data_IF_267622555326
#
_entry.id   IF_267622555326
#
_cell.length_a   1.000
_cell.length_b   1.000
_cell.length_c   1.000
_cell.angle_alpha   90.00
_cell.angle_beta   90.00
_cell.angle_gamma   90.00
#
_symmetry.space_group_name_H-M   'P 1'
#
loop_
_entity.id
_entity.type
_entity.pdbx_description
1 polymer ?
#
# COMPACT_ATOMS: atom_id res chain seq x y z
N UNK A 1 7.64 -6.36 24.80
CA UNK A 1 6.29 -6.85 23.96
C UNK A 1 5.88 -5.25 23.55
N UNK A 2 5.89 -4.56 23.62
CA UNK A 2 5.21 -3.37 23.26
C UNK A 2 5.95 -2.30 22.13
N UNK A 3 7.22 -3.24 21.39
CA UNK A 3 7.76 -2.50 20.27
C UNK A 3 7.42 -3.39 19.03
N UNK A 4 6.84 -4.23 19.06
CA UNK A 4 6.71 -5.08 17.99
C UNK A 4 5.48 -5.21 17.68
N UNK A 5 4.55 -4.38 17.83
CA UNK A 5 3.12 -4.75 16.71
C UNK A 5 3.18 -3.31 15.95
N UNK A 6 3.74 -1.94 15.84
CA UNK A 6 3.58 -1.02 15.13
C UNK A 6 4.32 -1.80 13.36
N UNK A 7 5.53 -2.72 13.77
CA UNK A 7 6.13 -3.15 12.53
C UNK A 7 5.46 -4.83 12.13
N UNK A 8 4.64 -5.52 13.09
CA UNK A 8 3.39 -6.28 12.30
C UNK A 8 2.45 -5.49 11.61
N UNK A 9 2.28 -4.61 12.06
CA UNK A 9 1.15 -3.40 11.43
C UNK A 9 1.84 -3.43 10.18
N UNK A 10 2.76 -2.51 9.98
CA UNK A 10 3.49 -2.26 8.75
C UNK A 10 3.60 -3.18 8.21
N UNK A 11 4.54 -4.51 8.74
CA UNK A 11 4.34 -5.69 7.68
C UNK A 11 2.76 -6.54 7.03
N UNK A 12 2.15 -6.40 8.03
CA UNK A 12 0.82 -7.01 7.86
C UNK A 12 -0.18 -6.31 7.00
N UNK A 13 -0.37 -4.77 6.99
CA UNK A 13 -0.55 -3.78 5.75
C UNK A 13 -0.12 -4.41 4.30
N UNK A 14 1.62 -4.46 4.28
CA UNK A 14 2.35 -4.90 3.31
C UNK A 14 1.85 -6.10 2.51
N UNK A 15 1.52 -7.13 3.70
CA UNK A 15 1.01 -8.51 3.37
C UNK A 15 -0.16 -7.78 2.43
N UNK A 16 -1.34 -7.43 3.42
CA UNK A 16 -2.67 -6.65 2.27
C UNK A 16 -2.60 -6.53 0.97
N UNK A 17 -1.80 -5.58 1.14
CA UNK A 17 -1.78 -4.77 -0.15
C UNK A 17 -0.82 -5.67 -1.48
N UNK A 18 -0.45 -6.68 -1.10
CA UNK A 18 0.42 -7.95 -2.12
C UNK A 18 -0.51 -8.79 -2.46
N UNK A 19 -1.26 -9.13 -1.44
CA UNK A 19 -2.30 -10.01 -1.53
C UNK A 19 -3.56 -9.44 -3.15
N UNK A 20 -3.40 -7.92 -3.23
CA UNK A 20 -4.31 -7.83 -4.08
C UNK A 20 -3.72 -8.05 -5.42
N UNK A 21 -4.79 -8.85 -5.98
CA UNK A 21 -3.99 -8.78 -8.02
C UNK A 21 -4.36 -7.15 -8.21
N UNK A 22 -5.00 -6.32 -7.94
CA UNK A 22 -4.81 -4.75 -8.51
C UNK A 22 -3.63 -4.29 -8.22
N UNK A 23 -2.50 -4.61 -7.10
CA UNK A 23 -1.91 -4.04 -6.88
C UNK A 23 -0.34 -4.43 -7.40
N UNK A 24 -0.50 -5.28 -8.51
CA UNK A 24 0.56 -5.35 -10.10
C UNK A 24 0.33 -6.82 -10.45
N UNK A 25 0.29 -7.93 -9.17
CA UNK A 25 0.76 -8.96 -9.63
C UNK A 25 0.16 -9.90 -10.57
N UNK A 26 -1.01 -9.39 -10.80
CA UNK A 26 -1.79 -9.91 -11.61
C UNK A 26 -1.40 -9.26 -13.07
N UNK A 27 -0.76 -8.02 -13.35
CA UNK A 27 0.07 -7.79 -14.65
C UNK A 27 1.28 -8.17 -15.02
N UNK A 28 1.90 -8.67 -13.21
CA UNK A 28 3.70 -9.15 -14.11
C UNK A 28 2.77 -11.06 -14.00
N UNK A 29 2.30 -11.40 -13.53
CA UNK A 29 1.70 -12.80 -14.66
C UNK A 29 1.40 -12.91 -15.70
N UNK A 30 0.35 -11.69 -16.01
CA UNK A 30 -0.11 -11.64 -17.78
C UNK A 30 0.87 -11.29 -18.37
N UNK A 31 2.20 -10.51 -18.43
CA UNK A 31 3.15 -10.11 -18.94
C UNK A 31 4.11 -11.65 -19.04
N UNK A 32 4.50 -12.40 -17.57
CA UNK A 32 5.10 -13.39 -18.21
C UNK A 32 4.44 -14.29 -18.49
N UNK A 33 3.34 -14.75 -18.56
CA UNK A 33 2.56 -15.35 -19.74
C UNK A 33 2.54 -15.29 -21.12
N UNK A 34 2.14 -13.84 -21.65
CA UNK A 34 2.74 -13.23 -22.53
C UNK A 34 4.21 -13.80 -23.05
N UNK A 35 5.02 -13.54 -22.22
CA UNK A 35 6.40 -13.37 -23.25
C UNK A 35 7.16 -15.22 -22.88
N UNK A 36 6.21 -15.92 -22.37
CA UNK A 36 6.54 -17.58 -22.07
C UNK A 36 7.84 -17.03 -21.29
N UNK A 37 7.91 -16.05 -20.36
CA UNK A 37 9.26 -16.19 -19.26
C UNK A 37 8.98 -16.06 -17.76
N UNK A 38 9.37 -16.84 -16.90
CA UNK A 38 9.10 -16.55 -15.30
C UNK A 38 9.80 -15.56 -14.97
N UNK A 39 11.34 -14.99 -15.65
CA UNK A 39 12.14 -13.84 -15.18
C UNK A 39 11.42 -12.65 -15.51
N UNK A 40 10.23 -12.53 -16.48
CA UNK A 40 9.41 -11.07 -16.84
C UNK A 40 8.46 -10.85 -15.46
N UNK A 41 8.17 -12.39 -14.91
CA UNK A 41 7.20 -12.07 -13.54
C UNK A 41 7.92 -11.44 -12.39
N UNK A 42 9.42 -11.62 -12.79
CA UNK A 42 10.15 -11.46 -11.53
C UNK A 42 10.65 -9.74 -12.08
N UNK A 43 11.04 -9.51 -13.33
CA UNK A 43 11.13 -7.92 -13.06
C UNK A 43 10.31 -7.30 -13.16
N UNK A 44 9.33 -7.75 -13.56
CA UNK A 44 7.79 -6.99 -13.10
C UNK A 44 7.63 -6.20 -11.41
N UNK A 45 8.21 -7.09 -10.43
CA UNK A 45 7.75 -6.57 -9.23
C UNK A 45 8.93 -5.49 -9.26
N UNK A 46 10.00 -5.14 -9.87
CA UNK A 46 10.76 -3.74 -9.84
C UNK A 46 9.82 -2.44 -9.82
N UNK A 47 8.61 -2.51 -11.45
CA UNK A 47 8.03 -1.06 -11.23
C UNK A 47 6.98 -1.33 -10.38
N UNK A 48 6.50 -2.42 -10.04
CA UNK A 48 5.09 -2.10 -9.15
C UNK A 48 5.93 -1.90 -7.86
N UNK A 49 7.37 -2.00 -6.80
CA UNK A 49 7.93 -1.46 -5.64
C UNK A 49 8.03 -0.37 -6.16
N UNK A 50 8.68 0.24 -7.36
CA UNK A 50 8.52 1.68 -7.50
C UNK A 50 7.38 2.99 -7.39
N UNK A 51 6.28 2.33 -8.24
CA UNK A 51 5.17 3.23 -8.23
C UNK A 51 4.38 2.86 -6.68
N UNK A 52 4.41 1.86 -6.09
CA UNK A 52 4.21 1.53 -4.62
C UNK A 52 4.85 2.72 -3.41
N UNK A 53 6.21 2.64 -3.87
CA UNK A 53 7.09 3.25 -2.27
C UNK A 53 7.02 4.94 -3.01
N UNK A 54 6.78 5.18 -4.49
CA UNK A 54 6.45 6.69 -4.67
C UNK A 54 5.27 7.54 -4.53
N UNK A 55 4.20 6.42 -4.49
CA UNK A 55 3.16 7.11 -3.45
C UNK A 55 3.41 6.86 -2.27
N UNK A 56 3.79 5.68 -1.38
CA UNK A 56 3.65 6.66 -0.24
C UNK A 56 4.68 7.47 0.22
N UNK A 57 5.88 7.50 -0.03
CA UNK A 57 7.01 8.83 -0.60
C UNK A 57 5.97 10.21 -0.66
N UNK A 58 5.36 10.53 -1.85
CA UNK A 58 4.54 11.88 -1.84
C UNK A 58 3.54 12.00 -1.21
N UNK A 59 2.56 10.71 -0.35
CA UNK A 59 1.75 10.75 0.80
C UNK A 59 2.34 11.44 2.06
N UNK A 60 3.68 11.07 2.44
CA UNK A 60 4.41 11.27 3.83
C UNK A 60 4.91 12.69 3.14
N UNK A 61 5.53 13.00 2.28
CA UNK A 61 5.88 14.34 1.96
C UNK A 61 4.47 15.87 2.07
N UNK A 62 3.11 15.15 1.26
CA UNK A 62 2.28 16.04 1.41
C UNK A 62 1.73 16.33 2.98
N UNK A 63 1.25 15.10 3.92
CA UNK A 63 1.26 15.30 5.23
C UNK A 63 2.37 16.15 6.36
N UNK A 64 3.40 15.83 5.32
CA UNK A 64 4.93 16.35 6.40
C UNK A 64 4.59 18.03 6.33
N UNK A 65 5.08 18.64 4.68
CA UNK A 65 4.38 19.47 4.48
C UNK A 65 3.63 20.40 4.71
N UNK A 66 2.29 19.95 4.94
CA UNK A 66 1.17 19.82 5.50
C UNK A 66 1.07 20.55 7.55
N UNK A 67 2.16 19.22 8.03
CA UNK A 67 2.28 19.61 9.41
C UNK A 67 3.26 20.84 9.74
N UNK A 68 4.13 21.38 8.76
CA UNK A 68 4.54 23.12 8.87
C UNK A 68 3.87 24.02 9.08
N UNK A 69 2.71 24.29 7.89
CA UNK A 69 2.15 25.48 8.22
C UNK A 69 0.22 25.09 9.40
N UNK A 70 0.31 23.58 9.50
CA UNK A 70 -1.03 23.92 10.26
C UNK A 70 -0.53 22.79 11.37
N UNK A 71 -1.23 22.64 12.35
CA UNK A 71 -1.58 21.68 13.80
C UNK A 71 -1.38 20.18 13.50
N UNK A 72 -1.42 19.55 13.72
CA UNK A 72 -0.43 17.92 13.69
C UNK A 72 -2.20 17.17 13.76
N UNK A 73 -2.50 17.96 14.94
CA UNK A 73 -4.45 16.99 15.21
C UNK A 73 -4.99 17.62 14.08
N UNK A 74 -4.81 18.24 13.36
CA UNK A 74 -5.94 18.83 12.51
C UNK A 74 -5.09 18.00 11.06
N UNK A 75 -4.23 17.97 10.74
CA UNK A 75 -3.97 17.24 9.79
C UNK A 75 -4.33 15.64 9.78
N UNK A 76 -3.78 15.05 11.13
CA UNK A 76 -4.23 13.67 11.47
C UNK A 76 -6.05 13.18 11.16
N UNK A 77 -6.85 14.31 11.41
CA UNK A 77 -8.05 14.39 11.66
C UNK A 77 -8.82 14.47 10.21
N UNK A 78 -7.73 15.11 9.04
CA UNK A 78 -8.27 15.75 8.06
C UNK A 78 -8.17 14.37 6.83
N UNK A 79 -6.85 13.86 7.78
CA UNK A 79 -6.23 12.48 6.64
C UNK A 79 -7.38 11.52 6.93
N UNK A 80 -7.73 11.44 8.15
CA UNK A 80 -8.47 10.24 8.77
C UNK A 80 -10.19 10.61 8.06
N UNK A 81 -10.57 11.79 7.76
CA UNK A 81 -11.82 12.18 7.04
C UNK A 81 -11.70 12.24 5.65
N UNK A 82 -10.85 12.18 5.09
CA UNK A 82 -10.72 11.53 3.32
C UNK A 82 -10.16 10.21 3.39
N UNK A 83 -10.03 9.61 4.34
CA UNK A 83 -10.12 7.78 4.31
C UNK A 83 -11.54 7.44 4.14
N UNK A 84 -12.10 8.11 5.46
CA UNK A 84 -13.65 7.45 5.70
C UNK A 84 -14.63 8.01 4.59
N UNK A 85 -14.28 9.47 4.29
CA UNK A 85 -14.98 10.01 3.14
C UNK A 85 -15.00 8.92 1.51
N UNK A 86 -13.75 8.66 1.09
CA UNK A 86 -12.99 8.08 0.13
C UNK A 86 -14.06 6.30 0.36
N UNK A 87 -14.08 5.82 1.77
CA UNK A 87 -14.67 4.63 2.17
C UNK A 87 -16.20 4.77 2.09
N UNK A 88 -16.75 5.71 2.38
CA UNK A 88 -18.33 5.78 2.37
C UNK A 88 -18.46 6.05 0.95
N UNK A 89 -17.95 6.57 -0.26
CA UNK A 89 -18.04 6.74 -1.18
C UNK A 89 -17.92 5.40 -2.05
N UNK A 90 -16.89 4.67 -1.54
CA UNK A 90 -16.97 3.62 -2.27
C UNK A 90 -17.96 2.57 -1.79
N UNK A 91 -18.84 2.78 -0.66
CA UNK A 91 -20.09 2.05 -0.22
C UNK A 91 -21.16 2.26 -0.85
N UNK A 92 -21.33 3.37 -1.03
CA UNK A 92 -22.34 4.61 -1.33
C UNK A 92 -22.72 4.21 -3.31
N UNK A 93 -21.33 4.05 -3.89
CA UNK A 93 -21.12 4.35 -5.46
C UNK A 93 -20.68 3.25 -6.04
N UNK A 94 -20.26 1.97 -5.51
CA UNK A 94 -19.62 0.64 -5.52
C UNK A 94 -18.41 0.85 -6.32
N UNK A 95 -17.09 -0.07 -7.57
CA UNK A 95 -16.30 -0.27 -7.99
C UNK A 95 -16.51 0.14 -9.32
N UNK A 96 -17.75 1.15 -9.76
CA UNK A 96 -18.37 1.45 -11.24
C UNK A 96 -17.14 1.99 -12.11
N UNK A 97 -16.29 2.41 -11.33
CA UNK A 97 -15.04 2.86 -12.59
C UNK A 97 -13.90 1.78 -12.86
N UNK A 98 -14.31 1.49 -14.10
CA UNK A 98 -13.42 0.80 -15.38
C UNK A 98 -12.35 1.48 -15.40
N UNK A 99 -11.30 1.87 -14.93
CA UNK A 99 -9.78 2.21 -15.50
C UNK A 99 -9.14 0.72 -16.06
N UNK A 100 -9.80 0.87 -17.60
CA UNK A 100 -8.92 -0.17 -18.38
C UNK A 100 -7.42 0.02 -19.11
N UNK A 101 -7.04 -0.32 -18.15
CA UNK A 101 -5.04 0.20 -18.63
C UNK A 101 -4.58 -1.66 -19.23
N UNK A 102 -4.42 -1.37 -20.34
CA UNK A 102 -4.00 -3.15 -20.90
C UNK A 102 -2.92 -3.84 -19.86
N UNK A 103 -3.32 -5.37 -20.23
CA UNK A 103 -2.57 -5.98 -19.61
C UNK A 103 -0.76 -6.57 -19.88
N UNK A 104 -1.02 -5.77 -20.77
CA UNK A 104 0.22 -5.50 -22.07
C UNK A 104 1.21 -4.35 -21.59
N UNK A 105 0.86 -3.28 -20.49
CA UNK A 105 1.84 -2.01 -20.22
C UNK A 105 3.02 -2.60 -20.17
N UNK A 106 3.76 -1.75 -20.91
CA UNK A 106 5.55 -1.70 -20.42
C UNK A 106 5.51 -1.54 -19.02
N UNK A 107 6.83 -1.26 -18.69
CA UNK A 107 7.47 -1.60 -16.89
C UNK A 107 7.28 0.16 -16.51
N UNK A 108 7.11 1.03 -17.23
CA UNK A 108 6.56 2.20 -16.74
C UNK A 108 5.35 2.68 -16.91
N UNK A 109 4.22 2.06 -17.41
CA UNK A 109 3.20 1.72 -17.36
C UNK A 109 2.54 1.26 -16.20
N UNK A 110 3.26 -0.33 -15.65
CA UNK A 110 2.84 -0.84 -14.75
C UNK A 110 3.50 0.22 -13.56
N UNK A 111 4.79 0.76 -13.28
CA UNK A 111 5.16 1.83 -12.61
C UNK A 111 3.78 2.34 -12.28
N UNK A 112 3.57 3.62 -13.33
CA UNK A 112 2.68 4.48 -12.76
C UNK A 112 0.87 3.75 -12.62
N UNK A 113 0.66 2.25 -12.95
CA UNK A 113 -0.66 1.96 -12.37
C UNK A 113 -0.13 1.18 -11.08
N UNK A 114 0.87 0.71 -10.86
CA UNK A 114 1.02 0.68 -9.41
C UNK A 114 1.10 2.36 -8.08
N UNK A 115 1.58 2.95 -8.93
CA UNK A 115 1.48 4.41 -8.41
C UNK A 115 -0.24 4.79 -8.12
N UNK A 116 -0.62 4.51 -9.27
CA UNK A 116 -2.42 5.09 -8.67
C UNK A 116 -3.54 4.56 -7.91
N UNK A 117 -3.01 3.04 -8.17
CA UNK A 117 -3.91 2.20 -7.38
C UNK A 117 -3.09 2.36 -5.97
N UNK A 118 -2.21 2.64 -5.84
CA UNK A 118 -1.11 3.01 -4.07
C UNK A 118 -1.70 3.92 -3.74
N UNK A 119 -2.22 4.45 -4.55
CA UNK A 119 -2.72 6.46 -4.58
C UNK A 119 -4.12 6.09 -3.69
N UNK A 120 -4.72 5.58 -4.89
CA UNK A 120 -6.43 5.64 -4.68
C UNK A 120 -6.44 4.29 -3.70
N UNK A 121 -5.44 3.29 -3.08
CA UNK A 121 -6.02 2.29 -1.94
C UNK A 121 -5.38 3.07 -0.56
N UNK A 122 -4.76 4.53 -0.51
CA UNK A 122 -4.22 4.97 0.49
C UNK A 122 -3.53 4.69 1.84
N UNK A 123 -2.60 4.22 0.60
CA UNK A 123 -1.27 3.17 1.10
C UNK A 123 -0.46 4.01 1.75
N UNK A 124 -0.42 5.39 1.65
CA UNK A 124 0.46 6.15 2.34
C UNK A 124 -0.20 7.02 3.36
N UNK A 125 -1.19 7.06 3.47
CA UNK A 125 -2.35 7.34 4.82
C UNK A 125 -1.81 6.24 5.57
N UNK A 126 -2.44 5.28 5.47
CA UNK A 126 -2.55 3.74 5.65
C UNK A 126 -1.50 3.23 6.44
N UNK A 127 -0.67 4.06 6.64
CA UNK A 127 0.96 3.60 6.87
C UNK A 127 1.33 4.37 8.28
N UNK A 128 0.47 5.70 7.99
CA UNK A 128 0.53 6.74 9.06
C UNK A 128 0.23 6.73 10.62
N UNK A 129 -0.55 6.06 10.77
CA UNK A 129 -0.97 5.56 12.54
C UNK A 129 0.09 4.42 12.97
N UNK A 130 0.77 3.42 12.09
CA UNK A 130 2.00 2.67 12.67
C UNK A 130 3.32 3.77 12.74
N UNK A 131 3.36 4.22 11.84
CA UNK A 131 4.65 5.09 11.77
C UNK A 131 4.86 6.21 13.42
N UNK A 132 3.68 7.15 13.69
CA UNK A 132 4.11 7.80 14.52
C UNK A 132 4.73 7.09 15.89
N UNK A 133 4.12 5.62 16.66
CA UNK A 133 4.76 4.84 17.23
C UNK A 133 6.01 4.09 17.22
N UNK A 134 6.47 4.19 15.84
CA UNK A 134 8.03 3.42 15.52
C UNK A 134 8.63 4.90 15.61
N UNK A 135 8.56 6.29 15.50
CA UNK A 135 9.31 7.39 15.40
C UNK A 135 9.57 7.81 16.68
N UNK A 136 8.63 7.25 17.45
CA UNK A 136 8.70 7.76 19.04
C UNK A 136 9.64 6.93 20.14
N UNK A 137 9.30 5.63 19.76
CA UNK A 137 10.20 4.65 20.49
C UNK A 137 11.56 4.26 19.83
N UNK A 138 11.75 4.50 18.77
CA UNK A 138 13.41 3.99 17.76
C UNK A 138 14.14 5.71 18.18
N UNK A 139 13.45 6.78 19.04
CA UNK A 139 14.44 7.88 19.25
C UNK A 139 15.16 8.05 20.29
N UNK A 140 16.84 7.89 20.55
CA UNK A 140 17.35 8.09 21.56
C UNK A 140 16.69 8.94 22.54
N UNK A 141 16.07 8.97 23.75
CA UNK A 141 15.39 9.79 24.69
C UNK A 141 14.11 10.28 24.60
N UNK A 142 13.59 8.92 23.70
CA UNK A 142 12.07 9.55 23.37
C UNK A 142 11.81 10.89 22.45
N UNK A 143 12.48 11.50 22.47
CA UNK A 143 12.69 13.07 21.50
C UNK A 143 12.55 12.50 20.40
N UNK A 144 11.56 13.48 19.76
CA UNK A 144 11.45 13.68 18.06
C UNK A 144 12.33 14.03 17.40
N UNK A 145 13.31 13.57 17.10
CA UNK A 145 14.68 14.59 16.05
C UNK A 145 13.80 13.88 14.85
N UNK A 146 14.13 14.96 13.53
CA UNK A 146 13.87 14.96 12.50
C UNK A 146 14.57 13.92 11.28
N UNK A 147 15.78 13.59 11.94
CA UNK A 147 16.84 12.38 11.30
C UNK A 147 16.38 10.89 11.88
N UNK A 148 16.07 10.79 13.14
CA UNK A 148 15.51 9.40 13.56
C UNK A 148 14.16 9.10 13.15
N UNK A 149 13.57 10.09 13.23
CA UNK A 149 11.85 10.04 12.21
C UNK A 149 12.26 9.60 10.71
N UNK A 150 12.92 9.80 10.38
CA UNK A 150 13.07 9.73 8.79
C UNK A 150 13.67 8.54 8.06
N UNK A 151 14.86 8.24 9.30
CA UNK A 151 15.38 6.38 9.33
C UNK A 151 14.13 5.41 9.49
N UNK A 152 13.64 5.85 10.46
CA UNK A 152 12.82 4.94 11.45
C UNK A 152 11.73 4.67 10.18
N UNK A 153 10.75 5.68 9.28
CA UNK A 153 9.87 5.91 8.03
C UNK A 153 10.45 4.95 7.01
N UNK A 154 11.98 5.23 6.64
CA UNK A 154 12.79 4.85 5.74
C UNK A 154 12.58 3.12 5.80
N UNK A 155 12.60 2.93 6.86
CA UNK A 155 12.28 1.35 7.39
C UNK A 155 11.41 0.72 6.99
N UNK A 156 10.32 1.64 7.75
CA UNK A 156 9.01 0.73 7.99
C UNK A 156 8.47 0.85 6.45
N UNK A 157 8.67 1.98 5.46
CA UNK A 157 8.16 1.60 4.38
C UNK A 157 9.30 0.45 3.13
N UNK A 158 10.12 0.36 3.80
CA UNK A 158 11.34 -0.47 3.21
C UNK A 158 10.75 -2.12 3.88
N UNK A 159 10.31 -2.40 4.89
CA UNK A 159 9.29 -3.54 5.33
C UNK A 159 8.44 -3.95 4.88
N UNK A 160 7.07 -2.51 4.64
CA UNK A 160 5.99 -2.38 4.35
C UNK A 160 5.87 -3.33 2.59
N UNK A 161 6.98 -2.77 1.63
CA UNK A 161 7.35 -2.79 0.44
C UNK A 161 7.63 -4.04 0.50
N UNK A 162 8.61 -4.45 0.92
CA UNK A 162 9.25 -6.12 1.31
C UNK A 162 8.22 -6.87 1.25
N UNK A 163 7.41 -6.76 2.18
CA UNK A 163 6.33 -7.95 2.81
C UNK A 163 5.68 -7.99 1.51
N UNK A 164 4.99 -6.45 1.13
CA UNK A 164 4.15 -6.91 -0.01
C UNK A 164 4.43 -7.63 -1.47
N UNK A 165 6.03 -7.55 -1.81
CA UNK A 165 6.64 -8.00 -3.11
C UNK A 165 6.42 -9.48 -2.48
N UNK A 166 7.08 -10.04 -1.20
CA UNK A 166 7.37 -11.39 -1.24
C UNK A 166 5.64 -12.06 -1.44
N UNK A 167 5.11 -11.83 -1.02
CA UNK A 167 3.70 -12.14 -0.92
C UNK A 167 3.06 -12.03 -2.37
N UNK A 168 3.12 -10.94 -3.15
CA UNK A 168 2.84 -10.71 -4.62
C UNK A 168 4.15 -11.50 -5.35
N UNK A 169 4.80 -11.89 -5.41
CA UNK A 169 6.11 -12.64 -6.05
C UNK A 169 5.46 -14.22 -5.32
N UNK A 170 5.11 -14.86 -4.46
CA UNK A 170 5.07 -16.20 -4.32
C UNK A 170 3.78 -16.40 -5.04
N UNK A 171 2.56 -15.27 -4.89
CA UNK A 171 1.61 -15.85 -5.51
C UNK A 171 1.38 -15.72 -7.19
N UNK A 172 2.01 -14.26 -7.91
CA UNK A 172 2.60 -14.31 -9.10
C UNK A 172 3.03 -15.84 -9.66
N UNK A 173 4.26 -16.00 -8.98
CA UNK A 173 4.86 -17.67 -9.06
C UNK A 173 4.08 -18.82 -9.17
N UNK A 174 3.38 -18.94 -8.56
CA UNK A 174 2.09 -19.75 -8.31
C UNK A 174 1.21 -20.08 -9.40
N UNK A 175 0.82 -18.66 -9.43
CA UNK A 175 -0.31 -18.66 -10.59
C UNK A 175 0.25 -18.87 -11.81
N UNK A 176 1.41 -18.19 -12.49
CA UNK A 176 2.49 -18.77 -13.52
C UNK A 176 3.02 -20.37 -13.89
N UNK A 177 3.01 -21.02 -12.93
CA UNK A 177 3.53 -22.12 -13.31
C UNK A 177 2.33 -22.98 -13.03
N UNK A 178 0.93 -22.96 -11.92
CA UNK A 178 -0.01 -24.09 -11.38
C UNK A 178 -1.38 -23.46 -12.01
N UNK A 179 -1.70 -22.73 -11.10
CA UNK A 179 -2.60 -22.25 -11.52
C UNK A 179 -3.89 -21.57 -12.10
N UNK A 180 -2.62 -20.76 -12.78
CA UNK A 180 -3.44 -19.84 -14.18
C UNK A 180 -3.61 -19.08 -13.61
N UNK A 181 -4.46 -17.60 -14.90
CA UNK A 181 -5.58 -16.92 -13.95
C UNK A 181 -7.04 -17.30 -13.87
N UNK A 182 -7.25 -17.96 -14.58
CA UNK A 182 -8.80 -18.71 -14.44
C UNK A 182 -9.46 -18.59 -12.95
N UNK A 183 -8.68 -18.66 -12.19
CA UNK A 183 -9.02 -18.83 -10.78
C UNK A 183 -9.89 -17.80 -9.84
N UNK A 184 -9.30 -16.43 -10.40
CA UNK A 184 -9.48 -15.38 -10.12
C UNK A 184 -11.13 -14.80 -10.51
N UNK A 185 -11.71 -15.86 -11.69
CA UNK A 185 -13.15 -16.37 -11.91
C UNK A 185 -14.00 -17.21 -10.99
N UNK A 186 -13.20 -18.17 -10.63
CA UNK A 186 -14.18 -18.68 -9.81
C UNK A 186 -14.30 -18.63 -8.11
N UNK A 187 -13.51 -17.74 -7.80
CA UNK A 187 -13.56 -17.41 -5.83
C UNK A 187 -12.49 -16.92 -5.35
N UNK A 188 -12.10 -15.69 -5.80
CA UNK A 188 -11.37 -15.04 -5.27
C UNK A 188 -12.15 -14.33 -4.01
N UNK A 189 -11.44 -13.82 -3.33
CA UNK A 189 -11.78 -13.11 -1.64
C UNK A 189 -12.25 -11.83 -1.70
N UNK A 190 -13.26 -11.21 -2.25
CA UNK A 190 -13.81 -9.92 -2.51
C UNK A 190 -13.12 -8.53 -1.82
N UNK A 191 -11.90 -8.47 -2.52
CA UNK A 191 -11.20 -7.62 -1.27
C UNK A 191 -10.92 -6.30 -1.53
N UNK A 192 -12.32 -5.65 -2.25
CA UNK A 192 -12.82 -3.89 -2.41
C UNK A 192 -13.62 -3.82 -0.67
N UNK A 193 -14.29 -5.31 -0.45
CA UNK A 193 -14.85 -5.12 0.77
C UNK A 193 -13.48 -5.05 2.01
N UNK A 194 -12.15 -5.73 1.78
CA UNK A 194 -11.43 -5.58 2.96
C UNK A 194 -11.11 -4.26 2.96
N UNK A 195 -10.68 -3.74 1.53
CA UNK A 195 -10.27 -1.88 1.33
C UNK A 195 -11.03 -1.46 2.03
N UNK A 196 -12.00 -1.25 2.04
CA UNK A 196 -13.01 -0.69 2.13
C UNK A 196 -13.01 -0.68 3.94
N UNK A 197 -13.09 -1.83 4.51
CA UNK A 197 -13.06 -2.08 6.00
C UNK A 197 -11.71 -1.72 6.53
N UNK A 198 -10.79 -1.52 5.43
CA UNK A 198 -9.46 -1.11 6.16
C UNK A 198 -9.30 0.16 6.02
N UNK A 199 -9.52 0.96 4.93
CA UNK A 199 -9.98 2.68 4.99
C UNK A 199 -10.66 3.04 5.84
N UNK A 200 -12.07 2.60 6.52
CA UNK A 200 -12.57 2.77 7.66
C UNK A 200 -12.15 2.51 9.18
N UNK A 201 -10.80 1.62 9.58
CA UNK A 201 -10.57 1.69 10.00
C UNK A 201 -9.30 2.53 10.75
N UNK A 202 -8.42 2.75 9.43
CA UNK A 202 -7.09 3.23 9.40
C UNK A 202 -8.09 5.02 9.81
N UNK A 203 -8.96 5.28 9.07
CA UNK A 203 -9.32 6.56 9.00
C UNK A 203 -10.45 7.05 10.27
N UNK A 204 -10.80 6.15 11.07
CA UNK A 204 -11.33 5.90 12.84
C UNK A 204 -9.36 6.24 13.45
N UNK A 205 -8.74 5.39 13.22
CA UNK A 205 -7.61 5.44 14.26
C UNK A 205 -6.74 6.96 14.32
N UNK A 206 -6.91 7.75 13.36
CA UNK A 206 -6.76 8.67 12.83
C UNK A 206 -7.09 10.02 13.48
N UNK A 207 -8.77 9.74 13.44
CA UNK A 207 -9.67 10.53 14.11
C UNK A 207 -9.83 10.75 15.81
N UNK A 208 -9.16 9.59 16.11
CA UNK A 208 -8.92 9.27 17.76
C UNK A 208 -8.19 10.10 18.22
N UNK A 209 -8.27 10.35 19.33
CA UNK A 209 -7.06 11.68 20.06
C UNK A 209 -6.56 10.67 20.99
N UNK A 210 -5.22 10.55 20.90
CA UNK A 210 -4.08 10.12 20.85
C UNK A 210 -2.86 10.49 20.70
#
# INVERSE_FOLDING_TARGET
>A
MQETWPWLAVAGLGLYHGLNPAMGWLFAVALGLHRRRQAVVLQALVPIATGHAASIALAAVAVATAGLIIDQVFVRVVAGGILLCWALYHVLYGSRHRVRVGMQTGLAGLALWSFLMASSHGAGLMLAPALLPLCLTNSPGHQLTASGSLSTAMVAVGVHTAAMLIIAGIIALAVYHWIGVGFLRRGWINLDRLWVGALLMTGLLLIQPW
#
